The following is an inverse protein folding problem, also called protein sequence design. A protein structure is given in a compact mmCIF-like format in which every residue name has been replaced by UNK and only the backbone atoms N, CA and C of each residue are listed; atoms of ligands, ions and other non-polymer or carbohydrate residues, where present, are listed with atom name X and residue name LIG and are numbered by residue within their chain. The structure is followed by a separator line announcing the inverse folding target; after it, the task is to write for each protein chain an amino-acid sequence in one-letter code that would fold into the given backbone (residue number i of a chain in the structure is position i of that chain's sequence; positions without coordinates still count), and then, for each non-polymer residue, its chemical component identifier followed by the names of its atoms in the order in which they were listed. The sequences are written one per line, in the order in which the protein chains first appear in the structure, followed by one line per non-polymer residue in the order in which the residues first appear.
data_IF_692078500746
#
_entry.id   IF_692078500746
#
_cell.length_a   1.000
_cell.length_b   1.000
_cell.length_c   1.000
_cell.angle_alpha   90.00
_cell.angle_beta   90.00
_cell.angle_gamma   90.00
#
_symmetry.space_group_name_H-M   'P 1'
#
loop_
_entity.id
_entity.type
_entity.pdbx_description
1 polymer ?
#
# COMPACT_ATOMS: atom_id res chain seq x y z
N UNK A 1 19.40 2.35 -9.02
CA UNK A 1 18.42 2.72 -8.16
C UNK A 1 16.74 3.47 -8.52
N UNK A 2 16.58 3.74 -9.19
CA UNK A 2 15.21 4.10 -10.25
C UNK A 2 14.40 2.80 -10.09
N UNK A 3 14.45 1.72 -10.78
CA UNK A 3 14.13 0.36 -10.96
C UNK A 3 13.90 -0.15 -9.68
N UNK A 4 14.36 0.27 -8.60
CA UNK A 4 14.12 -0.73 -7.46
C UNK A 4 12.91 0.18 -6.66
N UNK A 5 13.24 1.34 -6.92
CA UNK A 5 12.46 2.59 -6.31
C UNK A 5 10.85 2.54 -6.75
N UNK A 6 11.19 2.10 -8.41
CA UNK A 6 9.62 2.05 -9.05
C UNK A 6 8.48 0.31 -8.75
N UNK A 7 9.93 -0.53 -8.14
CA UNK A 7 9.56 -2.07 -7.91
C UNK A 7 8.63 -1.71 -6.70
N UNK A 8 9.32 -1.22 -5.38
CA UNK A 8 8.30 -0.89 -4.17
C UNK A 8 7.30 -0.12 -4.51
N UNK A 9 7.47 0.96 -5.56
CA UNK A 9 5.85 1.74 -5.26
C UNK A 9 4.95 0.65 -5.62
N UNK A 10 5.58 -0.12 -6.69
CA UNK A 10 3.99 -0.63 -7.35
C UNK A 10 3.98 -1.99 -6.38
N UNK A 11 4.78 -2.62 -5.79
CA UNK A 11 4.33 -3.64 -5.05
C UNK A 11 3.63 -3.07 -3.35
N UNK A 12 3.78 -1.68 -2.94
CA UNK A 12 2.84 -0.77 -2.23
C UNK A 12 1.47 -0.87 -2.70
N UNK A 13 1.57 -0.23 -4.16
CA UNK A 13 -0.36 -0.05 -4.68
C UNK A 13 -0.58 -1.14 -4.68
N UNK A 14 0.34 -2.32 -5.34
CA UNK A 14 -0.71 -3.85 -5.71
C UNK A 14 -0.18 -4.55 -3.82
N UNK A 15 -0.60 -4.04 -3.44
CA UNK A 15 -0.27 -5.12 -2.06
C UNK A 15 -1.23 -5.84 -1.69
N UNK A 16 -2.24 -5.91 -2.30
CA UNK A 16 -3.33 -7.27 -1.92
C UNK A 16 -3.30 -7.88 -3.23
N UNK A 17 -2.62 -7.63 -4.33
CA UNK A 17 -2.59 -8.27 -5.73
C UNK A 17 -1.09 -9.08 -5.13
N UNK A 18 -0.30 -8.91 -4.36
CA UNK A 18 1.13 -9.32 -4.12
C UNK A 18 0.43 -10.72 -2.82
N UNK A 19 -0.58 -10.00 -2.16
CA UNK A 19 -0.69 -11.63 -1.11
C UNK A 19 -1.65 -12.67 -1.57
N UNK A 20 -2.97 -12.27 -2.98
CA UNK A 20 -3.02 -13.48 -3.63
C UNK A 20 -1.80 -14.16 -4.28
N UNK A 21 -1.11 -13.76 -5.20
CA UNK A 21 0.67 -14.27 -5.78
C UNK A 21 1.31 -14.75 -4.98
N UNK A 22 1.14 -14.58 -3.62
CA UNK A 22 1.98 -15.00 -2.83
C UNK A 22 1.09 -16.39 -2.68
N UNK A 23 -0.29 -16.65 -2.40
CA UNK A 23 -1.13 -17.86 -2.30
C UNK A 23 -0.55 -18.99 -3.28
N UNK A 24 -0.74 -18.46 -4.77
CA UNK A 24 -0.13 -19.14 -5.64
C UNK A 24 1.95 -19.16 -5.95
N UNK A 25 2.57 -18.93 -4.89
CA UNK A 25 4.00 -18.84 -4.36
C UNK A 25 4.63 -18.27 -5.67
N UNK A 26 3.76 -17.11 -6.69
CA UNK A 26 4.48 -16.27 -7.37
C UNK A 26 5.16 -15.01 -7.09
N UNK A 27 6.29 -14.41 -7.59
CA UNK A 27 6.99 -13.27 -7.63
C UNK A 27 5.87 -11.77 -7.07
N UNK A 28 6.45 -11.28 -6.52
CA UNK A 28 5.31 -9.92 -6.36
C UNK A 28 4.99 -8.78 -7.61
N UNK A 29 4.21 -8.30 -7.76
CA UNK A 29 4.15 -7.43 -9.16
C UNK A 29 5.29 -6.75 -9.81
N UNK A 30 5.37 -5.42 -8.60
CA UNK A 30 6.79 -5.05 -8.73
C UNK A 30 8.07 -5.56 -9.34
N UNK A 31 8.17 -7.14 -8.74
CA UNK A 31 9.55 -7.94 -8.66
C UNK A 31 9.22 -7.80 -10.29
N UNK A 32 8.23 -8.94 -10.54
CA UNK A 32 7.67 -9.19 -11.82
C UNK A 32 8.10 -7.94 -13.38
N UNK A 33 8.10 -7.09 -12.84
CA UNK A 33 7.71 -6.06 -13.99
C UNK A 33 9.33 -5.06 -13.86
N UNK A 34 9.77 -5.14 -13.05
CA UNK A 34 11.28 -4.63 -13.00
C UNK A 34 12.41 -5.28 -12.85
N UNK A 35 12.60 -6.65 -12.57
CA UNK A 35 13.28 -7.56 -12.51
C UNK A 35 14.16 -6.92 -10.96
N UNK A 36 13.84 -7.27 -10.13
CA UNK A 36 14.59 -6.67 -8.63
C UNK A 36 14.63 -7.76 -8.21
N UNK A 37 15.21 -8.02 -7.32
CA UNK A 37 15.67 -9.19 -6.49
C UNK A 37 14.22 -9.39 -5.26
N UNK A 38 13.81 -10.32 -5.02
CA UNK A 38 12.50 -10.68 -4.02
C UNK A 38 13.01 -12.43 -3.62
N UNK A 39 12.99 -12.59 -1.81
CA UNK A 39 13.16 -13.79 -1.57
C UNK A 39 12.45 -15.06 -2.47
N UNK A 40 12.97 -15.89 -2.92
CA UNK A 40 12.84 -17.11 -3.32
C UNK A 40 11.93 -18.15 -2.40
N UNK A 41 11.65 -18.09 -0.85
CA UNK A 41 10.90 -18.58 -0.61
C UNK A 41 9.35 -18.22 -0.17
N UNK A 42 8.73 -18.96 -0.07
CA UNK A 42 7.49 -19.08 0.21
C UNK A 42 7.17 -17.90 1.44
N UNK A 43 7.79 -18.33 2.48
CA UNK A 43 7.94 -17.73 4.09
C UNK A 43 8.29 -16.17 3.42
N UNK A 44 9.42 -16.02 2.63
CA UNK A 44 9.83 -14.54 2.06
C UNK A 44 9.17 -13.66 1.42
N UNK A 45 8.46 -14.60 0.31
CA UNK A 45 7.18 -13.88 -0.12
C UNK A 45 6.33 -13.27 0.77
N UNK A 46 6.12 -14.14 1.79
CA UNK A 46 4.84 -14.02 2.44
C UNK A 46 5.52 -12.62 3.49
N UNK A 47 6.40 -12.68 4.06
CA UNK A 47 7.10 -11.31 4.91
C UNK A 47 7.06 -10.23 3.82
N UNK A 48 7.38 -10.38 3.15
CA UNK A 48 7.15 -9.28 2.02
C UNK A 48 6.27 -8.48 1.62
N UNK A 49 5.36 -9.50 1.43
CA UNK A 49 3.47 -9.25 0.87
C UNK A 49 3.00 -8.18 2.38
N UNK A 50 3.48 -8.63 3.50
CA UNK A 50 3.33 -8.30 5.19
C UNK A 50 4.01 -6.69 5.23
N UNK A 51 5.17 -6.55 4.87
CA UNK A 51 5.65 -5.36 4.62
C UNK A 51 4.53 -4.45 4.07
N UNK A 52 4.73 -4.89 3.00
CA UNK A 52 4.16 -4.18 1.84
C UNK A 52 2.52 -3.61 1.93
N UNK A 53 2.25 -4.41 2.41
CA UNK A 53 0.90 -4.07 2.62
C UNK A 53 0.77 -2.71 3.85
N UNK A 54 1.57 -3.30 5.35
CA UNK A 54 1.66 -2.48 6.63
C UNK A 54 2.28 -0.81 5.68
N UNK A 55 3.10 -1.05 4.53
CA UNK A 55 3.70 0.44 4.32
C UNK A 55 2.22 1.04 3.33
N UNK A 56 1.41 0.35 2.93
CA UNK A 56 -0.10 0.63 2.44
C UNK A 56 -0.84 1.48 3.37
N UNK A 57 -0.62 0.65 4.22
CA UNK A 57 -1.63 1.33 5.45
C UNK A 57 -1.08 2.51 6.37
N UNK A 58 0.37 2.41 6.23
CA UNK A 58 1.03 3.66 6.48
C UNK A 58 0.58 4.88 5.53
N UNK A 59 0.77 4.54 4.11
CA UNK A 59 0.98 5.38 3.03
C UNK A 59 -0.86 5.80 3.55
N UNK A 60 -1.64 5.04 3.60
CA UNK A 60 -3.20 5.68 3.79
C UNK A 60 -3.40 6.95 4.77
N UNK A 61 -2.92 6.37 6.25
CA UNK A 61 -2.72 7.20 6.91
C UNK A 61 -2.33 8.38 7.22
N UNK A 62 -1.27 8.69 6.33
CA UNK A 62 -0.22 9.73 6.03
C UNK A 62 -1.65 10.63 5.39
N UNK A 63 -2.11 9.72 4.13
CA UNK A 63 -2.90 10.83 2.72
C UNK A 63 -4.14 11.36 3.77
N UNK A 64 -4.71 10.40 4.55
CA UNK A 64 -5.61 10.52 5.55
C UNK A 64 -5.83 11.49 6.23
N UNK A 65 -4.77 11.89 6.83
CA UNK A 65 -4.65 12.73 8.10
C UNK A 65 -4.14 14.32 7.08
N UNK A 66 -3.46 14.49 6.08
CA UNK A 66 -3.21 15.49 5.14
C UNK A 66 -5.04 16.19 4.83
N UNK A 67 -5.86 15.45 4.59
CA UNK A 67 -7.30 15.64 4.12
C UNK A 67 -7.61 15.95 5.38
N UNK A 68 -7.80 15.45 6.70
CA UNK A 68 -8.38 15.93 7.85
C UNK A 68 -7.94 17.39 8.35
N UNK A 69 -6.39 17.89 7.93
CA UNK A 69 -5.94 19.25 8.22
C UNK A 69 -6.58 19.79 6.97
N UNK A 70 -6.52 19.45 5.60
CA UNK A 70 -7.12 20.75 5.01
C UNK A 70 -9.02 21.03 5.58
N UNK A 71 -9.39 20.01 5.89
CA UNK A 71 -10.92 20.07 6.35
C UNK A 71 -10.59 21.10 7.22
N UNK A 72 -9.77 20.90 8.40
CA UNK A 72 -9.87 22.00 9.21
C UNK A 72 -9.24 23.10 9.01
N UNK A 73 -8.64 23.57 8.06
CA UNK A 73 -8.03 24.91 7.72
C UNK A 73 -8.90 25.44 6.56
N UNK A 74 -10.30 25.08 6.20
CA UNK A 74 -10.98 25.62 5.25
C UNK A 74 -12.43 25.51 6.40
N UNK A 75 -12.32 25.01 7.70
CA UNK A 75 -13.54 25.05 8.80
C UNK A 75 -14.89 24.22 8.29
N UNK A 76 -14.36 23.13 7.88
CA UNK A 76 -15.21 21.79 6.96
C UNK A 76 -15.57 20.99 8.19
N UNK A 77 -16.85 20.43 8.20
CA UNK A 77 -16.98 19.23 9.02
C UNK A 77 -16.04 17.68 8.53
N UNK A 78 -16.14 17.64 9.85
CA UNK A 78 -15.15 15.95 9.47
C UNK A 78 -15.74 15.64 8.60
N UNK A 79 -14.80 14.38 8.02
CA UNK A 79 -15.75 13.17 7.20
C UNK A 79 -16.63 12.22 7.67
N UNK A 80 -16.06 12.16 8.83
CA UNK A 80 -16.81 11.24 9.78
C UNK A 80 -18.16 12.09 10.23
N UNK A 81 -18.09 13.63 10.60
CA UNK A 81 -19.89 14.12 10.75
C UNK A 81 -20.22 14.24 9.42
N UNK A 82 -19.55 14.45 7.90
CA UNK A 82 -20.11 13.90 6.94
C UNK A 82 -21.02 13.20 6.31
N UNK A 83 -20.01 11.57 6.90
CA UNK A 83 -20.97 10.34 6.50
C UNK A 83 -21.81 10.24 7.59
N UNK A 84 -21.65 10.45 8.98
CA UNK A 84 -22.87 10.57 9.78
C UNK A 84 -24.56 11.17 9.33
N UNK A 85 -23.95 11.69 8.78
CA UNK A 85 -25.52 12.84 8.12
C UNK A 85 -26.00 11.79 7.19
N UNK A 86 -25.58 11.05 6.35
CA UNK A 86 -25.82 10.14 5.17
C UNK A 86 -26.47 9.06 5.32
N UNK A 87 -26.04 8.56 6.86
CA UNK A 87 -27.34 7.52 7.51
C UNK A 87 -28.54 8.11 8.54
#
# INVERSE_FOLDING_TARGET
MAKRMLSSLFNILFCWLNVILWIFNVNPVGTLLFGTDCPNTRKGKFVYGLCSLLQWILMATIIGTIFVIIFWAKGEPSIAQRLAKLV
#
